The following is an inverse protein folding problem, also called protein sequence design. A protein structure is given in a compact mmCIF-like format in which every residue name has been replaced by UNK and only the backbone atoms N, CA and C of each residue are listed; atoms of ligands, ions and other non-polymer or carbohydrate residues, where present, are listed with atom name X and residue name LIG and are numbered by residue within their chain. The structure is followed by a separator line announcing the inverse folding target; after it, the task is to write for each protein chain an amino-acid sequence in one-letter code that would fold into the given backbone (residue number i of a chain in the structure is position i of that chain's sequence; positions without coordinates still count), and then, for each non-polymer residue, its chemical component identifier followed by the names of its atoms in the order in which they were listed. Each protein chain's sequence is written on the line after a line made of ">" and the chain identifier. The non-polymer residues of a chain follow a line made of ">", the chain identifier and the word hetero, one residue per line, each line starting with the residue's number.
data_IF_961158073063
#
_entry.id   IF_961158073063
#
_cell.length_a   1.000
_cell.length_b   1.000
_cell.length_c   1.000
_cell.angle_alpha   90.00
_cell.angle_beta   90.00
_cell.angle_gamma   90.00
#
_symmetry.space_group_name_H-M   'P 1'
#
loop_
_entity.id
_entity.type
_entity.pdbx_description
1 polymer ?
#
# COMPACT_ATOMS: atom_id res chain seq x y z
N UNK A 1 -7.74 20.13 24.13
CA UNK A 1 -6.43 19.91 24.61
C UNK A 1 -5.05 19.41 24.04
N UNK A 2 -4.15 20.26 24.40
CA UNK A 2 -3.04 20.02 23.49
C UNK A 2 -2.42 19.07 23.59
N UNK A 3 -2.02 17.95 22.29
CA UNK A 3 -1.28 16.62 22.29
C UNK A 3 -0.41 16.10 23.18
N UNK A 4 -0.70 14.88 24.19
CA UNK A 4 0.58 14.81 25.48
C UNK A 4 0.26 13.43 25.10
N UNK A 5 1.16 12.63 25.22
CA UNK A 5 1.50 11.75 24.87
C UNK A 5 0.60 10.88 26.02
N UNK A 6 0.08 9.67 25.70
CA UNK A 6 -1.39 8.92 27.04
C UNK A 6 -2.32 9.58 27.28
N UNK A 7 -3.05 10.43 26.66
CA UNK A 7 -4.07 11.11 26.29
C UNK A 7 -5.28 10.64 24.68
N UNK A 8 -6.52 10.42 25.56
CA UNK A 8 -7.43 10.22 24.18
C UNK A 8 -7.29 11.41 23.58
N UNK A 9 -7.46 11.47 22.43
CA UNK A 9 -7.78 11.95 21.35
C UNK A 9 -9.49 12.00 20.51
N UNK A 10 -10.67 12.62 20.59
CA UNK A 10 -11.66 12.69 19.48
C UNK A 10 -11.20 13.25 17.94
N UNK A 11 -11.74 12.49 16.97
CA UNK A 11 -11.68 12.86 15.35
C UNK A 11 -12.75 12.77 14.53
N UNK A 12 -13.35 13.89 14.09
CA UNK A 12 -14.15 14.12 13.27
C UNK A 12 -13.23 13.34 11.64
N UNK A 13 -12.65 12.96 11.63
CA UNK A 13 -12.12 12.21 10.50
C UNK A 13 -12.24 10.86 10.20
N UNK A 14 -12.33 10.01 9.19
CA UNK A 14 -12.96 8.35 8.94
C UNK A 14 -11.89 7.34 9.36
N UNK A 15 -10.86 7.73 9.88
CA UNK A 15 -9.34 6.64 10.67
C UNK A 15 -8.75 6.92 11.45
N UNK A 16 -8.69 5.73 12.29
CA UNK A 16 -7.80 6.14 13.41
C UNK A 16 -7.00 5.05 13.47
N UNK A 17 -6.09 4.63 12.74
CA UNK A 17 -5.07 3.62 13.02
C UNK A 17 -3.90 3.83 13.45
N UNK A 18 -2.89 3.83 14.43
CA UNK A 18 -1.73 4.04 14.93
C UNK A 18 -0.80 5.23 14.19
N UNK A 19 -0.14 5.69 14.97
CA UNK A 19 0.82 6.57 14.52
C UNK A 19 0.48 7.56 13.33
N UNK A 20 -0.91 7.70 13.35
CA UNK A 20 -1.28 8.41 11.43
C UNK A 20 -1.31 9.74 12.19
N UNK A 21 -2.10 10.29 13.76
CA UNK A 21 -2.13 11.53 14.00
C UNK A 21 -0.84 12.05 14.12
N UNK A 22 0.27 11.80 14.31
CA UNK A 22 1.52 11.97 14.10
C UNK A 22 2.21 11.48 15.88
N UNK A 23 1.22 10.63 16.32
CA UNK A 23 2.26 10.24 17.75
C UNK A 23 1.65 8.55 18.25
N UNK A 24 2.89 8.03 18.08
CA UNK A 24 2.30 6.71 17.82
C UNK A 24 1.25 6.12 19.08
N UNK A 25 1.50 6.67 19.87
CA UNK A 25 0.95 6.16 21.21
C UNK A 25 -0.60 7.17 21.62
N UNK A 26 -0.59 7.56 20.73
CA UNK A 26 -2.10 8.61 20.62
C UNK A 26 -3.32 7.67 20.38
N UNK A 27 -4.28 7.84 21.27
CA UNK A 27 -5.64 6.94 21.30
C UNK A 27 -6.29 7.90 20.63
N UNK A 28 -7.19 7.27 19.42
CA UNK A 28 -8.00 8.46 19.03
C UNK A 28 -9.42 7.37 18.65
N UNK A 29 -10.51 8.41 19.03
CA UNK A 29 -11.28 7.94 18.83
C UNK A 29 -12.24 8.91 17.73
N UNK A 30 -12.92 8.19 16.47
CA UNK A 30 -13.82 8.94 15.40
C UNK A 30 -15.33 9.36 16.58
N UNK A 31 -15.88 10.57 15.86
CA UNK A 31 -16.94 10.94 16.43
C UNK A 31 -17.65 12.18 15.42
N UNK A 32 -18.78 12.45 15.59
CA UNK A 32 -19.58 13.72 14.60
C UNK A 32 -18.74 14.94 15.03
N UNK A 33 -18.80 15.67 14.35
CA UNK A 33 -18.53 17.26 14.48
C UNK A 33 -19.04 17.62 15.88
N UNK A 34 -20.35 16.95 15.86
CA UNK A 34 -21.62 17.96 17.46
C UNK A 34 -20.83 17.21 18.63
N UNK A 35 -19.89 15.80 18.56
CA UNK A 35 -19.72 14.88 19.76
C UNK A 35 -18.65 15.36 20.00
N UNK A 36 -17.64 15.62 18.67
CA UNK A 36 -16.32 17.02 19.31
C UNK A 36 -16.35 17.61 20.02
N UNK A 37 -17.19 18.54 19.44
CA UNK A 37 -17.63 20.08 19.56
C UNK A 37 -18.18 20.06 21.27
N UNK A 38 -19.56 19.35 21.61
CA UNK A 38 -19.66 19.28 23.22
C UNK A 38 -18.62 18.53 24.12
N UNK A 39 -17.56 17.71 23.41
CA UNK A 39 -16.65 17.07 24.35
C UNK A 39 -16.08 18.18 24.62
N UNK A 40 -15.12 18.85 23.49
CA UNK A 40 -14.26 19.90 23.44
C UNK A 40 -15.09 20.93 24.81
N UNK A 41 -15.71 21.32 24.64
CA UNK A 41 -16.47 21.89 25.75
C UNK A 41 -16.65 21.70 26.93
N UNK A 42 -17.08 20.31 27.30
CA UNK A 42 -16.68 19.90 28.86
C UNK A 42 -15.82 19.32 29.27
N UNK A 43 -14.47 19.07 28.09
CA UNK A 43 -12.99 18.17 28.73
C UNK A 43 -13.67 17.33 29.01
N UNK A 44 -14.55 15.85 28.67
CA UNK A 44 -14.42 14.84 28.61
C UNK A 44 -15.87 14.56 27.58
N UNK A 45 -15.88 12.90 27.02
CA UNK A 45 -16.31 12.47 26.53
C UNK A 45 -18.04 13.06 26.34
N UNK A 46 -18.79 13.40 26.07
CA UNK A 46 -19.46 14.25 26.11
C UNK A 46 -20.91 13.64 24.75
N UNK A 47 -22.29 13.22 24.91
CA UNK A 47 -23.31 13.08 24.51
C UNK A 47 -23.50 14.55 24.40
N UNK A 48 -23.98 15.38 23.00
CA UNK A 48 -23.73 16.38 22.63
C UNK A 48 -25.30 16.85 22.64
N UNK A 49 -26.41 15.95 23.51
CA UNK A 49 -27.61 15.70 23.95
C UNK A 49 -27.85 16.67 25.26
N UNK A 50 -26.37 16.25 26.05
CA UNK A 50 -26.05 16.45 27.62
C UNK A 50 -26.04 18.11 27.71
N UNK A 51 -25.68 18.78 26.92
CA UNK A 51 -25.54 20.21 26.91
C UNK A 51 -26.73 20.68 27.37
N UNK A 52 -26.62 21.90 28.00
CA UNK A 52 -27.51 22.77 28.69
C UNK A 52 -27.98 23.84 27.30
N UNK A 53 -27.60 24.15 26.30
CA UNK A 53 -27.39 24.69 24.87
C UNK A 53 -28.33 23.73 24.04
N UNK A 54 -29.31 24.16 22.72
CA UNK A 54 -29.51 23.94 22.18
C UNK A 54 -28.91 23.20 21.01
N UNK A 55 -28.52 22.01 20.50
CA UNK A 55 -27.37 22.42 19.41
C UNK A 55 -28.69 22.97 18.15
N UNK A 56 -27.64 23.51 17.52
CA UNK A 56 -28.14 24.29 16.29
C UNK A 56 -28.53 23.33 15.00
N UNK A 57 -29.60 23.40 13.96
CA UNK A 57 -30.06 23.09 13.27
C UNK A 57 -29.24 23.60 12.53
N UNK A 58 -28.16 23.51 11.80
CA UNK A 58 -27.71 24.37 10.57
C UNK A 58 -28.41 24.24 9.20
N UNK A 59 -28.65 24.88 8.39
CA UNK A 59 -29.41 25.29 6.98
C UNK A 59 -28.42 25.32 5.82
N UNK A 60 -27.71 25.11 5.27
CA UNK A 60 -26.41 25.45 4.18
C UNK A 60 -27.27 26.74 3.21
N UNK A 61 -26.40 27.35 3.37
CA UNK A 61 -26.58 28.71 2.37
C UNK A 61 -26.34 28.41 1.36
N UNK A 62 -26.75 28.29 0.36
CA UNK A 62 -26.33 28.32 -1.62
C UNK A 62 -24.73 28.68 -1.51
N UNK A 63 -24.12 27.53 -1.92
CA UNK A 63 -22.61 27.81 -1.79
C UNK A 63 -21.94 29.32 -2.81
N UNK A 64 -21.44 29.70 -2.12
CA UNK A 64 -20.55 30.83 -3.13
C UNK A 64 -19.36 30.34 -3.99
N UNK A 65 -19.42 29.91 -5.11
CA UNK A 65 -18.32 29.80 -6.12
C UNK A 65 -17.36 30.91 -5.86
N UNK A 66 -15.74 30.63 -5.71
CA UNK A 66 -14.86 31.27 -5.79
C UNK A 66 -14.16 30.05 -6.94
N UNK A 67 -13.89 30.38 -8.24
CA UNK A 67 -12.70 29.75 -9.08
C UNK A 67 -11.22 30.87 -9.10
N UNK A 68 -10.93 31.76 -8.23
CA UNK A 68 -9.87 32.50 -8.27
C UNK A 68 -8.46 31.68 -8.18
N UNK A 69 -8.70 30.89 -7.45
CA UNK A 69 -7.15 29.78 -7.35
C UNK A 69 -7.76 28.43 -8.30
N UNK A 70 -8.44 28.52 -9.28
CA UNK A 70 -8.25 27.44 -10.44
C UNK A 70 -7.85 28.28 -11.28
N UNK A 71 -6.33 27.38 -11.88
CA UNK A 71 -6.05 27.35 -13.16
C UNK A 71 -6.34 26.43 -13.93
N UNK A 72 -6.72 27.48 -15.35
CA UNK A 72 -7.15 26.75 -16.44
C UNK A 72 -6.12 26.13 -17.33
N UNK A 73 -5.99 24.84 -17.95
CA UNK A 73 -4.62 24.45 -18.62
C UNK A 73 -4.76 25.53 -19.92
N UNK A 74 -3.91 25.88 -21.18
CA UNK A 74 -3.48 26.59 -22.12
C UNK A 74 -4.19 25.88 -22.91
N UNK A 75 -4.79 26.41 -23.92
CA UNK A 75 -5.55 25.76 -24.78
C UNK A 75 -4.93 25.30 -25.93
N UNK A 76 -3.73 25.30 -26.30
CA UNK A 76 -2.90 24.19 -27.03
C UNK A 76 -1.54 24.43 -25.80
N UNK A 77 -1.22 22.83 -25.23
CA UNK A 77 -0.31 22.72 -24.55
C UNK A 77 0.88 21.95 -25.27
N UNK A 78 0.91 22.19 -26.68
CA UNK A 78 1.84 21.57 -27.54
C UNK A 78 3.30 21.85 -26.67
N UNK A 79 3.56 22.78 -26.55
CA UNK A 79 5.04 23.39 -26.33
C UNK A 79 5.32 23.43 -24.53
N UNK A 80 4.51 22.68 -24.51
CA UNK A 80 4.74 23.18 -22.35
C UNK A 80 5.90 22.94 -22.09
N UNK A 81 6.63 22.80 -21.32
CA UNK A 81 7.95 22.55 -20.92
C UNK A 81 8.08 22.00 -20.03
N UNK A 82 8.24 20.52 -19.57
CA UNK A 82 8.02 19.88 -18.56
C UNK A 82 9.17 20.15 -17.49
N UNK A 83 8.93 21.29 -16.50
CA UNK A 83 10.49 21.47 -15.40
C UNK A 83 10.24 20.25 -14.01
N UNK A 84 11.30 19.69 -13.83
CA UNK A 84 11.43 18.61 -13.16
C UNK A 84 12.42 18.71 -12.00
N UNK A 85 11.58 19.29 -10.59
CA UNK A 85 12.72 19.24 -9.64
C UNK A 85 13.46 18.37 -8.84
N UNK A 86 14.52 18.16 -8.20
CA UNK A 86 15.84 17.18 -7.73
C UNK A 86 15.10 15.79 -7.20
N UNK A 87 13.81 16.02 -6.76
CA UNK A 87 12.89 14.89 -6.22
C UNK A 87 11.61 14.23 -7.48
N UNK A 88 11.97 14.68 -9.06
CA UNK A 88 11.26 14.00 -9.85
C UNK A 88 12.32 12.76 -10.45
N UNK A 89 11.97 11.97 -10.22
CA UNK A 89 12.84 11.03 -11.17
C UNK A 89 11.84 10.17 -11.99
N UNK A 90 12.29 9.36 -12.75
CA UNK A 90 11.90 8.41 -13.98
C UNK A 90 11.44 7.46 -13.20
N UNK A 91 10.23 6.41 -13.44
CA UNK A 91 10.22 5.46 -12.92
C UNK A 91 11.44 4.18 -13.03
N UNK A 92 11.62 3.47 -12.48
CA UNK A 92 12.75 1.71 -12.87
C UNK A 92 11.28 1.52 -14.13
N UNK A 93 12.76 0.72 -14.91
CA UNK A 93 12.28 -0.38 -15.97
C UNK A 93 11.97 -1.45 -14.53
N UNK A 94 10.86 -2.20 -14.94
CA UNK A 94 10.30 -3.41 -14.16
C UNK A 94 10.53 -4.46 -15.34
N UNK A 95 11.22 -5.50 -14.99
CA UNK A 95 11.44 -6.85 -15.45
C UNK A 95 10.05 -7.74 -15.50
N UNK A 96 9.64 -8.68 -16.80
CA UNK A 96 8.82 -9.34 -16.95
C UNK A 96 8.43 -10.36 -16.18
N UNK A 97 7.34 -10.79 -15.29
CA UNK A 97 7.23 -12.46 -14.46
C UNK A 97 8.45 -13.28 -15.49
N UNK A 98 9.37 -13.89 -14.74
CA UNK A 98 10.09 -15.16 -15.05
C UNK A 98 9.31 -16.56 -15.13
N UNK A 99 9.59 -16.69 -16.27
CA UNK A 99 8.98 -18.49 -15.96
C UNK A 99 9.51 -19.25 -14.80
N UNK A 100 10.15 -19.37 -14.21
CA UNK A 100 11.15 -19.29 -13.40
C UNK A 100 11.37 -18.43 -12.30
N UNK A 101 10.91 -18.93 -10.98
CA UNK A 101 11.66 -17.76 -9.83
C UNK A 101 12.26 -18.32 -8.49
N UNK A 102 13.23 -18.05 -8.00
CA UNK A 102 13.46 -18.35 -6.45
C UNK A 102 13.81 -16.90 -6.28
N UNK A 103 12.46 -16.72 -4.35
CA UNK A 103 12.92 -15.53 -3.95
C UNK A 103 12.82 -16.42 -2.36
N UNK A 104 13.87 -15.50 -1.93
CA UNK A 104 14.06 -15.46 -0.36
C UNK A 104 12.87 -14.93 -0.18
N UNK A 105 11.93 -15.27 1.26
CA UNK A 105 11.35 -14.54 2.52
C UNK A 105 11.96 -13.71 2.74
N UNK A 106 11.25 -12.49 2.82
CA UNK A 106 12.39 -11.40 3.11
C UNK A 106 11.40 -10.94 4.71
N UNK A 107 10.47 -11.04 4.63
CA UNK A 107 9.54 -10.33 5.43
C UNK A 107 8.03 -10.86 5.60
N UNK A 108 8.16 -11.79 7.50
CA UNK A 108 7.19 -12.42 7.65
C UNK A 108 6.22 -11.50 8.10
N UNK A 109 4.47 -11.40 7.87
CA UNK A 109 3.93 -10.49 8.82
C UNK A 109 2.42 -11.26 9.57
N UNK A 110 1.83 -10.57 10.49
CA UNK A 110 0.80 -10.65 11.12
C UNK A 110 -0.67 -10.18 9.86
N UNK A 111 -1.83 -10.51 10.64
CA UNK A 111 -3.19 -10.26 9.82
C UNK A 111 -2.86 -8.51 9.64
N UNK A 112 -3.55 -8.06 8.76
CA UNK A 112 -4.41 -6.50 8.77
C UNK A 112 -3.34 -5.27 8.85
N UNK A 113 -2.49 -5.81 8.33
CA UNK A 113 -1.46 -4.75 7.69
C UNK A 113 -1.71 -3.94 6.83
N UNK A 114 -1.71 -2.51 7.27
CA UNK A 114 -1.75 -1.39 6.36
C UNK A 114 -0.85 -1.07 5.24
N UNK A 115 -1.26 -0.36 4.29
CA UNK A 115 -0.51 0.34 3.95
C UNK A 115 0.19 1.86 4.52
N UNK A 116 0.04 1.70 5.41
CA UNK A 116 1.21 3.21 6.26
C UNK A 116 2.19 2.39 7.21
N UNK A 117 1.77 0.54 7.32
CA UNK A 117 2.66 -0.03 8.15
C UNK A 117 4.01 -0.87 6.45
N UNK A 118 3.01 -0.74 5.68
CA UNK A 118 4.16 -0.87 4.57
C UNK A 118 4.86 0.12 4.06
N UNK A 119 4.05 1.53 3.95
CA UNK A 119 4.79 2.48 3.53
C UNK A 119 4.19 3.86 4.25
N UNK A 120 4.71 4.26 4.98
CA UNK A 120 4.22 5.51 6.09
C UNK A 120 3.50 6.60 5.66
N UNK A 121 2.84 7.50 5.91
CA UNK A 121 3.08 8.88 5.30
C UNK A 121 3.50 9.72 6.24
N UNK A 122 3.32 10.97 6.24
CA UNK A 122 4.38 12.09 7.28
C UNK A 122 5.20 12.93 6.61
N UNK A 123 5.50 14.07 7.20
CA UNK A 123 6.09 15.38 6.41
C UNK A 123 8.01 13.99 5.64
N UNK A 124 8.46 13.51 6.25
CA UNK A 124 9.01 12.67 5.47
C UNK A 124 8.75 12.16 4.38
N UNK A 125 8.21 11.45 4.58
CA UNK A 125 7.36 10.48 3.33
C UNK A 125 6.83 11.52 2.30
N UNK A 126 6.62 11.87 2.05
CA UNK A 126 5.36 12.74 1.24
C UNK A 126 5.87 13.59 0.13
N UNK A 127 6.85 14.23 0.65
CA UNK A 127 7.81 14.81 -0.55
C UNK A 127 8.77 13.80 -1.51
N UNK A 128 9.32 12.55 -1.28
CA UNK A 128 9.65 11.70 -2.27
C UNK A 128 8.34 11.19 -2.94
N UNK A 129 7.42 11.55 -2.56
CA UNK A 129 6.32 10.40 -4.15
C UNK A 129 6.88 10.68 -5.33
N UNK A 130 7.44 11.41 -6.31
CA UNK A 130 7.97 11.63 -6.99
C UNK A 130 9.52 10.80 -7.14
N UNK A 131 10.41 10.13 -6.18
CA UNK A 131 11.68 10.29 -5.84
C UNK A 131 11.55 8.41 -5.57
N UNK A 132 11.44 7.75 -6.44
CA UNK A 132 11.30 6.27 -5.52
C UNK A 132 12.38 5.59 -5.27
N UNK A 133 13.60 6.10 -5.49
CA UNK A 133 14.82 5.76 -4.76
C UNK A 133 14.70 5.84 -3.71
N UNK A 134 14.28 6.88 -3.16
CA UNK A 134 14.18 7.66 -1.52
C UNK A 134 13.24 7.32 -0.86
N UNK A 135 11.88 7.15 -1.28
CA UNK A 135 10.67 6.55 -0.76
C UNK A 135 11.00 5.07 -0.54
N UNK A 136 11.67 4.14 -1.37
CA UNK A 136 11.96 3.05 -1.05
C UNK A 136 12.57 2.99 0.36
N UNK A 137 13.60 3.83 0.96
CA UNK A 137 14.16 3.79 2.35
C UNK A 137 13.11 3.40 3.30
N UNK A 138 11.74 3.82 3.40
CA UNK A 138 10.70 4.20 4.41
C UNK A 138 9.73 2.56 4.06
N UNK A 139 9.99 1.61 3.21
CA UNK A 139 9.45 0.39 3.22
C UNK A 139 9.35 -0.43 4.41
N UNK A 140 8.75 -0.62 4.33
CA UNK A 140 8.05 -1.70 5.60
C UNK A 140 8.82 -1.28 6.92
N UNK A 141 9.72 0.30 7.35
CA UNK A 141 10.37 0.49 8.25
C UNK A 141 9.62 0.19 9.40
N UNK A 142 8.21 0.52 10.01
CA UNK A 142 7.79 0.24 11.02
C UNK A 142 7.32 -1.14 11.61
N UNK A 143 7.15 -1.92 10.56
CA UNK A 143 7.38 -3.57 10.80
C UNK A 143 9.29 -4.71 11.02
N UNK A 144 9.72 -3.80 9.91
CA UNK A 144 11.36 -4.26 10.05
C UNK A 144 12.30 -2.81 9.59
N UNK A 145 12.92 -2.65 10.57
CA UNK A 145 13.80 -1.01 10.49
C UNK A 145 14.32 -1.28 9.13
N UNK A 146 15.41 -2.59 8.75
CA UNK A 146 16.14 -2.30 8.00
C UNK A 146 16.25 -3.19 6.83
N UNK A 147 14.79 -3.12 6.33
CA UNK A 147 14.11 -4.05 5.09
C UNK A 147 14.89 -3.87 4.38
N UNK A 148 14.61 -1.95 3.54
CA UNK A 148 15.57 -1.76 2.78
C UNK A 148 16.86 -1.79 2.28
N UNK A 149 17.67 -2.10 3.66
CA UNK A 149 19.05 -2.41 3.32
C UNK A 149 19.21 -3.79 3.32
N UNK A 150 18.65 -4.60 3.95
CA UNK A 150 18.08 -6.64 3.75
C UNK A 150 18.09 -6.67 2.18
N UNK A 151 16.96 -6.22 1.83
CA UNK A 151 16.26 -6.25 0.53
C UNK A 151 17.95 -5.85 -0.71
N UNK A 152 18.41 -5.01 -0.39
CA UNK A 152 19.92 -4.51 -1.15
C UNK A 152 20.78 -5.72 -0.93
N UNK A 153 20.39 -6.61 0.61
CA UNK A 153 21.48 -7.40 0.40
C UNK A 153 21.95 -8.80 0.09
N UNK A 154 20.27 -8.94 -0.66
CA UNK A 154 20.41 -10.44 -1.39
C UNK A 154 20.74 -10.43 -2.55
N UNK A 155 21.83 -11.26 -2.71
CA UNK A 155 22.45 -11.43 -4.23
C UNK A 155 21.60 -11.26 -5.76
N UNK A 156 20.44 -11.60 -5.17
CA UNK A 156 19.48 -11.90 -6.79
C UNK A 156 18.76 -10.59 -6.66
N UNK A 157 18.40 -9.31 -6.14
CA UNK A 157 17.96 -8.58 -5.86
C UNK A 157 16.51 -9.08 -5.78
N UNK A 158 16.04 -10.30 -5.04
CA UNK A 158 14.84 -10.18 -5.19
C UNK A 158 14.65 -11.09 -4.18
N UNK A 159 12.46 -11.34 -3.58
CA UNK A 159 12.48 -11.55 -2.19
C UNK A 159 11.17 -11.30 -2.70
N UNK A 160 10.23 -12.59 -1.48
CA UNK A 160 9.33 -12.33 -1.33
C UNK A 160 8.61 -11.63 0.03
N UNK A 161 7.47 -11.55 0.24
CA UNK A 161 6.76 -10.77 1.92
C UNK A 161 5.75 -12.40 1.78
N UNK A 162 5.37 -12.70 3.21
CA UNK A 162 4.50 -13.14 3.44
C UNK A 162 3.09 -12.15 4.31
N UNK A 163 2.11 -12.56 4.25
CA UNK A 163 1.09 -11.66 4.79
C UNK A 163 0.05 -12.44 5.33
N UNK A 164 -0.41 -11.88 6.45
CA UNK A 164 -2.06 -12.67 7.18
C UNK A 164 -2.74 -12.46 6.58
N UNK A 165 -4.36 -12.02 7.51
CA UNK A 165 -5.05 -11.57 6.26
C UNK A 165 -5.39 -9.95 6.05
N UNK A 166 -6.03 -9.76 5.18
CA UNK A 166 -6.41 -8.23 4.55
C UNK A 166 -5.17 -7.88 4.69
N UNK A 167 -4.30 -8.29 3.63
CA UNK A 167 -2.92 -7.86 4.19
C UNK A 167 -3.01 -6.50 3.12
N UNK A 168 -2.57 -5.19 3.37
CA UNK A 168 -2.33 -3.84 2.72
C UNK A 168 -3.87 -3.27 2.89
N UNK A 169 -4.72 -3.23 3.72
CA UNK A 169 -5.64 -2.06 4.27
C UNK A 169 -5.15 -0.76 4.22
N UNK A 170 -6.42 -0.20 3.85
CA UNK A 170 -6.36 1.19 3.84
C UNK A 170 -6.34 2.30 3.06
N UNK A 171 -5.15 2.92 2.73
CA UNK A 171 -5.08 4.10 1.83
C UNK A 171 -4.76 3.35 0.54
N UNK A 172 -5.16 3.97 -0.62
CA UNK A 172 -4.66 3.68 -1.89
C UNK A 172 -3.68 3.61 -2.48
N UNK A 173 -2.43 4.42 -2.11
CA UNK A 173 -1.30 4.64 -1.99
C UNK A 173 -0.39 3.57 -3.11
N UNK A 174 0.24 3.64 -4.01
CA UNK A 174 0.49 2.75 -5.19
C UNK A 174 1.95 2.66 -4.79
N UNK A 175 2.69 3.43 -3.88
CA UNK A 175 3.96 3.46 -3.54
C UNK A 175 4.27 1.95 -2.51
N UNK A 176 2.92 1.80 -1.58
CA UNK A 176 2.81 0.55 -0.99
C UNK A 176 3.03 -0.52 -1.77
N UNK A 177 2.65 -0.45 -3.26
CA UNK A 177 3.59 -1.61 -4.10
C UNK A 177 4.38 -1.55 -4.15
N UNK A 178 4.55 -0.17 -5.35
CA UNK A 178 6.14 0.00 -5.92
C UNK A 178 7.38 0.14 -5.49
N UNK A 179 7.38 1.16 -4.25
CA UNK A 179 8.71 0.92 -3.19
C UNK A 179 9.39 -0.33 -3.19
N UNK A 180 8.48 -1.44 -2.34
CA UNK A 180 8.92 -3.00 -2.44
C UNK A 180 9.33 -3.13 -3.71
N UNK A 181 8.96 -3.26 -4.73
CA UNK A 181 9.00 -3.60 -5.95
C UNK A 181 10.29 -3.33 -6.52
N UNK A 182 10.76 -1.42 -6.01
CA UNK A 182 12.14 -1.42 -6.56
C UNK A 182 12.91 -1.70 -5.83
N UNK A 183 12.87 -2.60 -4.31
CA UNK A 183 13.72 -2.81 -3.73
C UNK A 183 13.85 -4.52 -3.96
N UNK A 184 13.39 -5.06 -4.86
CA UNK A 184 13.62 -6.06 -5.79
C UNK A 184 12.06 -7.65 -5.12
N UNK A 185 11.41 -6.78 -4.50
CA UNK A 185 9.95 -7.69 -4.10
C UNK A 185 9.89 -8.32 -5.73
N UNK A 186 9.15 -9.68 -5.63
CA UNK A 186 8.59 -9.75 -6.66
C UNK A 186 6.90 -10.89 -6.55
N UNK A 187 7.05 -11.46 -5.23
CA UNK A 187 5.86 -11.83 -5.00
C UNK A 187 5.36 -11.91 -3.07
N UNK A 188 3.81 -11.21 -2.99
CA UNK A 188 3.52 -11.32 -1.82
C UNK A 188 2.21 -12.69 -1.65
N UNK A 189 2.86 -13.38 -0.99
CA UNK A 189 1.98 -14.56 -0.22
C UNK A 189 1.24 -14.51 0.94
N UNK A 190 -0.08 -14.03 0.53
CA UNK A 190 -0.84 -13.75 2.00
C UNK A 190 -2.43 -14.80 2.12
N UNK A 191 -2.66 -14.62 3.47
CA UNK A 191 -4.43 -15.14 3.62
C UNK A 191 -5.21 -14.67 2.87
N UNK A 192 -5.12 -13.41 2.70
CA UNK A 192 -6.06 -12.50 1.72
C UNK A 192 -5.67 -10.74 1.53
N UNK A 193 -5.98 -10.46 0.59
CA UNK A 193 -5.82 -9.10 0.46
C UNK A 193 -6.49 -8.04 0.56
N UNK A 194 -6.47 -6.62 0.51
CA UNK A 194 -7.02 -5.05 0.23
C UNK A 194 -7.40 -5.33 -0.95
N UNK A 195 -8.17 -5.07 -1.86
CA UNK A 195 -8.77 -5.04 -2.90
C UNK A 195 -7.76 -4.21 -3.59
N UNK A 196 -7.52 -2.73 -3.14
CA UNK A 196 -6.95 -2.00 -3.99
C UNK A 196 -5.32 -2.22 -4.04
N UNK A 197 -4.68 -2.71 -2.64
CA UNK A 197 -3.38 -3.01 -2.48
C UNK A 197 -3.00 -4.16 -3.53
N UNK A 198 -3.70 -5.02 -3.32
CA UNK A 198 -3.60 -6.59 -4.54
C UNK A 198 -3.91 -5.89 -5.83
N UNK A 199 -4.62 -5.22 -6.63
CA UNK A 199 -4.37 -4.17 -7.79
C UNK A 199 -3.35 -3.64 -7.84
N UNK A 200 -2.77 -2.58 -6.96
CA UNK A 200 -1.00 -2.21 -7.35
C UNK A 200 -0.16 -3.09 -7.62
N UNK A 201 -0.52 -4.19 -6.71
CA UNK A 201 0.82 -5.04 -6.80
C UNK A 201 0.81 -5.40 -8.11
N UNK A 202 -0.05 -6.33 -8.87
CA UNK A 202 -0.09 -6.47 -10.23
C UNK A 202 0.20 -5.44 -11.37
N UNK A 203 -0.25 -4.27 -11.01
CA UNK A 203 0.50 -2.58 -11.90
C UNK A 203 1.83 -2.55 -11.68
N UNK A 204 2.22 -2.76 -10.90
CA UNK A 204 3.78 -2.97 -10.84
C UNK A 204 4.66 -4.33 -10.75
N UNK A 205 3.77 -5.62 -11.60
CA UNK A 205 4.63 -6.70 -12.13
C UNK A 205 4.76 -7.83 -10.63
N UNK A 206 4.15 -7.27 -9.30
CA UNK A 206 4.17 -8.22 -8.53
C UNK A 206 3.44 -8.92 -8.55
N UNK A 207 3.71 -10.39 -7.95
CA UNK A 207 2.50 -11.60 -8.16
C UNK A 207 2.00 -11.86 -7.03
N UNK A 208 0.84 -11.64 -6.66
CA UNK A 208 0.05 -11.62 -5.35
C UNK A 208 -0.36 -13.03 -5.38
N UNK A 209 -0.22 -14.04 -4.71
CA UNK A 209 -0.58 -15.36 -3.98
C UNK A 209 -1.08 -15.25 -3.14
N UNK A 210 -2.35 -15.98 -2.94
CA UNK A 210 -2.99 -16.63 -1.67
C UNK A 210 -2.74 -17.80 -1.37
N UNK A 211 -3.08 -18.67 -0.17
CA UNK A 211 -2.71 -19.70 0.08
C UNK A 211 -4.20 -20.43 0.01
N UNK A 212 -4.10 -21.94 -0.53
CA UNK A 212 -5.23 -22.45 -0.53
C UNK A 212 -5.33 -22.87 0.85
N UNK A 213 -4.81 -23.28 1.51
CA UNK A 213 -5.05 -23.63 2.90
C UNK A 213 -4.16 -22.17 4.04
N UNK A 214 -4.81 -21.51 4.34
CA UNK A 214 -4.55 -20.24 5.26
C UNK A 214 -3.10 -21.06 6.67
N UNK A 215 -3.93 -22.20 7.07
CA UNK A 215 -2.50 -22.63 8.14
C UNK A 215 -0.94 -22.87 7.28
N UNK A 216 -0.96 -22.62 5.89
CA UNK A 216 0.27 -22.96 5.36
C UNK A 216 1.17 -21.54 5.72
N UNK A 217 0.70 -20.03 6.22
CA UNK A 217 1.47 -19.43 6.02
C UNK A 217 2.22 -19.32 7.54
N UNK A 218 1.28 -20.07 8.46
CA UNK A 218 2.06 -20.27 9.82
C UNK A 218 3.91 -21.12 9.85
N UNK A 219 3.82 -22.00 9.05
CA UNK A 219 4.84 -22.86 8.47
C UNK A 219 6.03 -22.40 7.55
N UNK A 220 5.64 -20.40 7.66
CA UNK A 220 6.87 -19.99 6.68
C UNK A 220 7.66 -18.85 7.26
N UNK A 221 8.77 -19.08 7.26
CA UNK A 221 9.99 -17.98 8.06
C UNK A 221 10.77 -17.06 7.13
N UNK A 222 11.35 -15.76 7.24
CA UNK A 222 12.53 -15.38 6.95
C UNK A 222 13.78 -15.72 6.52
N UNK A 223 13.84 -16.22 5.21
CA UNK A 223 14.67 -17.07 4.50
C UNK A 223 14.65 -18.51 4.37
N UNK A 224 13.43 -18.86 4.26
CA UNK A 224 12.75 -19.90 3.50
C UNK A 224 12.67 -19.12 1.96
N UNK A 225 13.16 -20.10 1.22
CA UNK A 225 13.00 -19.96 -0.55
C UNK A 225 11.68 -20.47 -0.86
N UNK A 226 10.99 -19.75 -1.81
CA UNK A 226 10.08 -20.24 -2.59
C UNK A 226 10.66 -20.40 -3.60
N UNK A 227 10.37 -21.56 -4.37
CA UNK A 227 11.14 -22.08 -5.58
C UNK A 227 9.25 -22.34 -6.71
N UNK A 228 9.50 -21.58 -7.62
CA UNK A 228 7.98 -21.02 -8.91
C UNK A 228 8.42 -21.59 -9.80
N UNK A 229 8.02 -22.66 -10.57
CA UNK A 229 8.44 -22.87 -11.84
C UNK A 229 7.23 -23.28 -13.01
N UNK A 230 7.43 -22.40 -14.14
CA UNK A 230 6.58 -22.36 -15.35
C UNK A 230 5.26 -21.42 -14.81
N UNK A 231 6.39 -20.38 -14.37
CA UNK A 231 4.70 -19.42 -14.14
C UNK A 231 4.23 -19.28 -15.23
N UNK A 232 5.23 -18.62 -16.44
CA UNK A 232 4.09 -18.10 -17.83
C UNK A 232 3.06 -18.93 -18.22
N UNK A 233 3.24 -20.42 -18.34
CA UNK A 233 1.96 -21.93 -17.92
C UNK A 233 0.87 -21.29 -17.38
N UNK A 234 1.48 -20.99 -16.04
CA UNK A 234 0.83 -21.21 -14.56
C UNK A 234 -0.49 -20.51 -14.58
N UNK A 235 -0.28 -18.82 -14.75
CA UNK A 235 -0.52 -18.27 -14.29
C UNK A 235 -1.78 -17.76 -15.32
N UNK A 236 -1.83 -17.63 -16.70
CA UNK A 236 -2.70 -17.65 -17.64
C UNK A 236 -3.67 -18.78 -17.59
N UNK A 237 -3.12 -19.99 -17.52
CA UNK A 237 -4.07 -21.20 -17.80
C UNK A 237 -5.00 -21.91 -16.83
N UNK A 238 -4.36 -20.79 -15.75
CA UNK A 238 -5.55 -21.67 -13.75
C UNK A 238 -5.18 -20.46 -12.91
N UNK A 239 -5.89 -20.77 -12.42
CA UNK A 239 -5.57 -19.67 -10.40
C UNK A 239 -4.78 -20.68 -9.77
N UNK A 240 -4.38 -21.64 -10.00
CA UNK A 240 -3.16 -22.17 -9.18
C UNK A 240 -1.88 -22.37 -9.24
N UNK A 241 -1.29 -21.95 -8.64
CA UNK A 241 0.64 -21.80 -8.44
C UNK A 241 0.89 -22.71 -7.34
N UNK A 242 2.07 -23.37 -7.43
CA UNK A 242 2.51 -24.53 -6.70
C UNK A 242 3.66 -23.77 -6.56
N UNK A 243 4.05 -23.78 -4.99
CA UNK A 243 5.25 -23.21 -4.84
C UNK A 243 5.63 -24.44 -3.52
N UNK A 244 7.33 -24.77 -3.95
CA UNK A 244 8.22 -25.34 -3.21
C UNK A 244 9.04 -24.43 -2.38
N UNK A 245 8.88 -25.10 -1.10
CA UNK A 245 10.05 -24.49 0.17
C UNK A 245 10.78 -25.71 0.77
N UNK A 246 12.29 -26.13 -0.03
CA UNK A 246 12.76 -27.35 0.69
C UNK A 246 12.08 -28.26 0.11
N UNK A 247 11.85 -29.67 1.22
CA UNK A 247 10.98 -30.65 0.47
C UNK A 247 9.55 -30.71 0.53
N UNK A 248 8.89 -29.56 0.83
CA UNK A 248 7.35 -29.10 0.87
C UNK A 248 6.96 -28.48 0.22
N UNK A 249 6.19 -28.74 -0.79
CA UNK A 249 4.65 -28.12 -2.16
C UNK A 249 3.85 -27.64 -1.13
N UNK A 250 3.43 -26.20 -1.25
CA UNK A 250 2.32 -25.73 -0.79
C UNK A 250 1.51 -25.32 -2.01
N UNK A 251 0.31 -25.53 -1.85
CA UNK A 251 -0.69 -24.95 -3.17
C UNK A 251 -1.37 -23.51 -2.79
N UNK A 252 -0.79 -22.35 -3.76
CA UNK A 252 -1.66 -21.58 -3.29
C UNK A 252 -2.40 -20.71 -5.27
N UNK A 253 -2.90 -19.84 -4.73
CA UNK A 253 -4.10 -19.21 -5.90
C UNK A 253 -3.78 -18.00 -6.08
N UNK A 254 -4.34 -17.53 -7.24
CA UNK A 254 -4.91 -15.93 -7.32
C UNK A 254 -6.04 -16.54 -7.59
N UNK A 255 -7.00 -15.18 -8.08
CA UNK A 255 -8.12 -14.40 -8.65
C UNK A 255 -8.00 -13.21 -9.76
N UNK A 256 -7.01 -13.05 -9.98
CA UNK A 256 -6.51 -12.11 -11.37
C UNK A 256 -7.35 -12.59 -12.12
N UNK A 257 -7.60 -11.20 -13.20
CA UNK A 257 -8.93 -11.13 -14.60
C UNK A 257 -7.53 -11.66 -14.93
N UNK A 258 -8.05 -12.01 -16.90
CA UNK A 258 -6.96 -12.20 -18.05
C UNK A 258 -6.23 -10.66 -18.04
N UNK A 259 -6.57 -9.36 -18.04
CA UNK A 259 -6.04 -8.16 -18.26
C UNK A 259 -5.40 -7.93 -16.71
N UNK A 260 -5.48 -8.61 -16.02
CA UNK A 260 -4.46 -8.42 -14.85
C UNK A 260 -3.49 -9.45 -15.21
N UNK A 261 -3.22 -10.40 -15.89
CA UNK A 261 -2.34 -11.51 -16.06
C UNK A 261 -1.73 -11.05 -17.10
N UNK A 262 -2.16 -10.18 -18.53
CA UNK A 262 -1.79 -9.67 -19.19
C UNK A 262 -0.51 -8.54 -18.80
N UNK A 263 -1.06 -8.11 -17.45
CA UNK A 263 -0.07 -6.60 -17.10
C UNK A 263 0.74 -7.34 -16.29
N UNK A 264 0.56 -8.53 -15.69
CA UNK A 264 1.80 -9.15 -14.59
C UNK A 264 2.72 -9.50 -15.82
N UNK A 265 2.39 -10.29 -16.51
CA UNK A 265 3.33 -10.81 -17.41
C UNK A 265 4.23 -10.19 -18.10
N UNK A 266 3.34 -8.85 -18.46
CA UNK A 266 4.82 -7.65 -18.73
C UNK A 266 5.56 -7.26 -18.33
N UNK A 267 5.23 -7.40 -16.87
CA UNK A 267 6.18 -6.59 -15.81
C UNK A 267 5.56 -5.27 -14.95
N UNK A 268 4.14 -4.89 -15.55
CA UNK A 268 3.55 -4.23 -15.25
C UNK A 268 2.66 -3.29 -16.03
N UNK A 269 1.83 -2.61 -15.46
CA UNK A 269 1.08 -1.72 -16.15
C UNK A 269 1.67 -0.91 -17.38
N UNK A 270 2.56 -0.24 -16.60
CA UNK A 270 4.14 0.91 -18.17
C UNK A 270 3.81 -0.41 -19.66
N UNK A 271 4.76 -1.15 -18.60
CA UNK A 271 5.17 -2.33 -19.83
C UNK A 271 4.01 -3.08 -21.09
N UNK A 272 2.91 -3.04 -20.23
CA UNK A 272 1.79 -4.03 -20.75
C UNK A 272 1.41 -2.82 -21.76
N UNK A 273 1.16 -1.28 -21.49
CA UNK A 273 0.70 -0.03 -22.37
C UNK A 273 1.59 0.31 -23.08
N UNK A 274 3.27 0.32 -22.96
CA UNK A 274 4.15 0.32 -24.16
C UNK A 274 3.84 -0.38 -25.01
N UNK A 275 4.12 -1.68 -24.60
CA UNK A 275 3.94 -2.96 -25.51
C UNK A 275 2.49 -3.01 -26.47
N UNK A 276 1.35 -2.54 -26.37
CA UNK A 276 0.49 -2.41 -26.78
C UNK A 276 0.33 -0.70 -28.13
N UNK A 277 0.40 -0.30 -27.51
CA UNK A 277 1.59 1.18 -28.26
C UNK A 277 2.29 1.21 -29.63
N UNK A 278 2.67 0.38 -29.26
CA UNK A 278 3.84 -0.39 -30.40
C UNK A 278 3.69 -0.84 -31.43
N UNK A 279 2.30 -1.81 -31.12
CA UNK A 279 1.78 -2.93 -32.29
C UNK A 279 0.78 -2.03 -32.16
#
# INVERSE_FOLDING_TARGET
>A
TLFRSGRISLRTVPRNFPGRSGTPEDAVYLCSPETATASALRGAITDPRDLDEPIPRVHPAPPAVDRSLLLAPPEDGADVELVKGPNIVSLPDLEPLPDDLDVPILLVTGDDVSTDEILPAGANVLPLRSNIEKIAEHAFRPLCADYAAQARALDAHRHAVVGGANYGQGSSREHAALAPRYLGLRIVLAKSFARIHWQNLVNFGVLPLTFADPADADALEPGDVLHLTGLRAAVPNGQQVQVQIGDRTIETRHTLSGRQVDVLLAGGLINWRRDRLAA
#
